data_IF_218335022809
#
_entry.id   IF_218335022809
#
_cell.length_a   1.000
_cell.length_b   1.000
_cell.length_c   1.000
_cell.angle_alpha   90.00
_cell.angle_beta   90.00
_cell.angle_gamma   90.00
#
_symmetry.space_group_name_H-M   'P 1'
#
loop_
_entity.id
_entity.type
_entity.pdbx_description
1 polymer ?
#
# COMPACT_ATOMS: atom_id res chain seq x y z
N UNK A 1 5.34 36.92 15.05
CA UNK A 1 3.88 36.53 15.51
C UNK A 1 3.43 35.30 14.55
N UNK A 2 3.40 36.33 13.33
CA UNK A 2 2.96 35.01 12.05
C UNK A 2 3.78 33.33 12.33
N UNK A 3 5.17 33.85 12.06
CA UNK A 3 5.77 32.59 11.83
C UNK A 3 5.98 31.74 13.59
N UNK A 4 5.61 32.34 14.73
CA UNK A 4 5.37 32.02 15.66
C UNK A 4 4.33 30.94 16.21
N UNK A 5 2.88 31.59 15.46
CA UNK A 5 1.84 31.31 15.53
C UNK A 5 1.99 29.41 14.51
N UNK A 6 2.34 29.97 13.18
CA UNK A 6 1.96 28.48 12.14
C UNK A 6 3.24 27.42 12.77
N UNK A 7 4.23 27.86 13.20
CA UNK A 7 5.50 26.68 13.44
C UNK A 7 4.70 26.61 15.09
N UNK A 8 3.93 27.27 15.70
CA UNK A 8 3.09 26.30 16.66
C UNK A 8 2.13 25.57 16.57
N UNK A 9 1.57 25.56 15.18
CA UNK A 9 0.20 24.81 14.76
C UNK A 9 1.18 23.76 14.20
N UNK A 10 1.96 23.59 13.67
CA UNK A 10 3.33 22.40 13.05
C UNK A 10 3.62 21.49 14.11
N UNK A 11 3.99 21.97 15.45
CA UNK A 11 4.47 21.59 16.18
C UNK A 11 3.17 20.30 16.77
N UNK A 12 2.02 20.83 17.08
CA UNK A 12 0.73 20.52 17.68
C UNK A 12 0.57 19.26 16.60
N UNK A 13 0.44 19.46 15.22
CA UNK A 13 0.14 18.66 13.99
C UNK A 13 1.29 17.34 14.30
N UNK A 14 2.42 17.62 14.34
CA UNK A 14 3.52 16.88 14.57
C UNK A 14 2.98 15.47 15.84
N UNK A 15 2.37 16.39 16.73
CA UNK A 15 2.12 15.72 18.47
C UNK A 15 1.07 14.77 17.95
N UNK A 16 0.29 15.25 17.47
CA UNK A 16 -1.05 14.51 16.77
C UNK A 16 -0.48 13.60 15.96
N UNK A 17 -0.08 13.33 14.50
CA UNK A 17 0.55 12.76 14.08
C UNK A 17 1.37 11.22 14.84
N UNK A 18 2.29 11.96 15.83
CA UNK A 18 3.03 10.78 16.58
C UNK A 18 2.27 10.32 17.32
N UNK A 19 1.28 11.01 18.01
CA UNK A 19 0.28 10.28 19.04
C UNK A 19 -0.51 9.06 18.46
N UNK A 20 -1.20 9.12 17.23
CA UNK A 20 -1.85 7.99 16.43
C UNK A 20 -0.96 7.13 16.24
N UNK A 21 0.38 7.72 15.34
CA UNK A 21 1.58 6.55 14.79
C UNK A 21 1.57 5.41 16.25
N UNK A 22 2.00 6.32 17.51
CA UNK A 22 2.36 5.45 18.32
C UNK A 22 1.05 4.75 19.00
N UNK A 23 -0.20 4.90 18.54
CA UNK A 23 -1.64 4.13 18.88
C UNK A 23 -1.38 3.06 18.32
N UNK A 24 -1.32 3.45 16.45
CA UNK A 24 -1.41 2.40 15.87
C UNK A 24 -0.38 1.09 15.81
N UNK A 25 0.93 1.65 16.22
CA UNK A 25 1.74 0.93 16.48
C UNK A 25 1.47 -0.15 17.48
N UNK A 26 0.65 0.33 18.74
CA UNK A 26 0.37 -0.22 20.27
C UNK A 26 -0.98 -1.29 19.90
N UNK A 27 -1.76 -0.78 18.57
CA UNK A 27 -2.36 -1.74 18.74
C UNK A 27 -2.49 -2.61 17.64
N UNK A 28 -3.40 -3.76 17.81
CA UNK A 28 -2.85 -4.70 16.64
C UNK A 28 -3.78 -5.30 15.79
N UNK A 29 -3.64 -3.37 15.09
CA UNK A 29 -3.84 -2.99 13.76
C UNK A 29 -3.30 -3.89 12.41
N UNK A 30 -2.99 -5.27 12.22
CA UNK A 30 -2.06 -5.81 11.24
C UNK A 30 -3.07 -6.03 10.12
N UNK A 31 -3.52 -4.91 9.54
CA UNK A 31 -4.19 -5.55 7.85
C UNK A 31 -4.89 -4.33 7.42
N UNK A 32 -4.28 -2.95 8.19
CA UNK A 32 -5.46 -1.51 7.73
C UNK A 32 -3.79 -0.73 6.74
N UNK A 33 -2.69 -0.74 7.34
CA UNK A 33 -1.32 0.28 7.39
C UNK A 33 -0.42 -0.80 7.78
N UNK A 34 0.36 -1.03 6.62
CA UNK A 34 1.45 -1.58 6.40
C UNK A 34 2.76 -1.09 7.73
N UNK A 35 3.29 -1.90 8.69
CA UNK A 35 4.20 -1.20 9.46
C UNK A 35 5.37 -0.58 9.20
N UNK A 36 5.85 -0.47 8.12
CA UNK A 36 6.73 0.39 7.51
C UNK A 36 5.54 1.73 7.19
N UNK A 37 4.90 2.18 6.73
CA UNK A 37 3.87 2.98 6.90
C UNK A 37 4.12 3.90 8.13
N UNK A 38 3.59 3.17 9.14
CA UNK A 38 3.60 3.23 10.53
C UNK A 38 4.42 4.13 11.26
N UNK A 39 6.24 3.71 10.33
CA UNK A 39 7.36 3.69 10.92
C UNK A 39 7.66 5.55 10.18
N UNK A 40 7.13 5.31 8.99
CA UNK A 40 7.53 6.56 8.30
C UNK A 40 6.46 8.08 8.73
N UNK A 41 5.17 7.53 9.23
CA UNK A 41 4.55 8.17 9.91
C UNK A 41 5.05 8.93 10.89
N UNK A 42 5.82 7.95 12.18
CA UNK A 42 6.25 8.66 13.17
C UNK A 42 7.16 8.89 13.17
N UNK A 43 8.45 8.87 12.26
CA UNK A 43 9.49 9.95 11.49
C UNK A 43 9.07 11.04 11.01
N UNK A 44 8.19 11.13 10.05
CA UNK A 44 7.07 12.43 9.84
C UNK A 44 7.51 13.19 10.78
N UNK A 45 6.53 12.48 11.74
CA UNK A 45 5.58 13.43 13.45
C UNK A 45 6.75 13.95 14.04
N UNK A 46 7.74 13.05 14.36
CA UNK A 46 9.27 13.90 15.20
C UNK A 46 9.90 14.84 14.31
N UNK A 47 10.30 14.58 12.86
CA UNK A 47 10.96 16.08 12.09
C UNK A 47 9.98 17.32 12.26
N UNK A 48 8.47 16.94 12.42
CA UNK A 48 7.70 18.43 12.14
C UNK A 48 7.85 18.46 13.86
N UNK A 49 7.67 18.17 14.83
CA UNK A 49 8.15 18.46 16.57
C UNK A 49 9.24 19.06 16.54
N UNK A 50 10.49 18.60 16.00
CA UNK A 50 11.75 19.58 15.92
C UNK A 50 11.86 19.97 15.31
N UNK A 51 11.40 20.59 13.97
CA UNK A 51 11.06 21.58 12.88
C UNK A 51 10.51 23.08 13.92
N UNK A 52 9.07 22.74 14.28
CA UNK A 52 8.43 23.30 15.23
C UNK A 52 9.03 24.00 16.25
N UNK A 53 9.49 23.67 16.99
CA UNK A 53 10.58 23.88 18.15
C UNK A 53 11.33 24.61 17.82
N UNK A 54 12.37 24.35 16.67
CA UNK A 54 13.26 25.36 16.45
C UNK A 54 13.11 26.40 15.78
N UNK A 55 11.43 26.21 14.80
CA UNK A 55 10.57 27.92 14.46
C UNK A 55 10.58 28.76 15.75
N UNK A 56 10.13 28.27 16.81
CA UNK A 56 9.64 29.50 17.62
C UNK A 56 10.55 29.64 18.56
N UNK A 57 12.14 28.62 18.63
CA UNK A 57 12.94 29.11 18.92
C UNK A 57 13.47 30.21 18.58
N UNK A 58 14.33 29.72 17.55
CA UNK A 58 14.30 30.82 16.21
C UNK A 58 13.81 32.25 16.22
N UNK A 59 12.33 32.65 16.09
CA UNK A 59 12.10 33.22 16.16
C UNK A 59 11.87 34.01 17.40
N UNK A 60 12.03 33.60 18.20
CA UNK A 60 12.19 34.25 19.71
C UNK A 60 14.02 34.35 20.11
N UNK A 61 14.72 34.01 19.88
CA UNK A 61 15.95 34.55 20.03
C UNK A 61 16.88 35.73 18.62
N UNK A 62 16.04 35.51 17.95
CA UNK A 62 16.64 36.66 16.96
C UNK A 62 17.99 36.48 15.95
N UNK A 63 18.52 34.63 16.67
CA UNK A 63 20.05 34.29 16.23
C UNK A 63 20.07 33.76 14.42
N UNK A 64 20.47 34.49 14.01
CA UNK A 64 20.64 34.26 12.36
C UNK A 64 21.21 32.99 12.19
N UNK A 65 21.90 32.23 13.12
CA UNK A 65 22.06 31.06 12.54
C UNK A 65 21.35 29.80 13.18
N UNK A 66 20.43 30.12 13.82
CA UNK A 66 19.42 29.36 14.32
C UNK A 66 17.99 29.65 12.99
N UNK A 67 17.90 31.00 12.13
CA UNK A 67 16.95 31.09 11.64
C UNK A 67 17.38 29.89 10.19
N UNK A 68 18.77 30.30 9.73
CA UNK A 68 19.25 29.69 8.54
C UNK A 68 19.14 28.55 8.77
N UNK A 69 19.84 27.39 9.07
CA UNK A 69 19.10 26.16 9.71
C UNK A 69 17.10 25.73 9.45
N UNK A 70 16.81 26.72 10.55
CA UNK A 70 15.09 26.73 10.12
C UNK A 70 14.63 26.90 8.31
N UNK A 71 15.94 27.60 8.10
CA UNK A 71 15.27 27.92 6.20
C UNK A 71 15.48 26.82 5.83
N UNK A 72 16.70 25.60 5.72
CA UNK A 72 16.67 24.74 4.77
C UNK A 72 16.00 23.62 5.64
N UNK A 73 16.19 23.01 6.66
CA UNK A 73 14.70 22.26 6.75
C UNK A 73 13.27 22.43 6.39
N UNK A 74 12.49 22.98 6.10
CA UNK A 74 11.55 22.98 4.88
C UNK A 74 11.64 22.76 3.83
N UNK A 75 13.06 23.54 3.03
CA UNK A 75 13.45 23.26 2.08
C UNK A 75 14.23 21.61 1.64
N UNK A 76 14.74 21.11 2.84
CA UNK A 76 14.55 19.97 2.39
C UNK A 76 12.82 18.63 2.46
N UNK A 77 12.86 19.27 3.44
CA UNK A 77 10.81 18.64 3.16
C UNK A 77 10.23 19.01 2.20
N UNK A 78 10.26 20.20 1.81
CA UNK A 78 9.73 20.20 0.36
C UNK A 78 9.89 19.36 -1.02
N UNK A 79 11.32 19.47 -1.14
CA UNK A 79 11.94 18.44 -1.99
C UNK A 79 11.33 17.29 -1.54
N UNK A 80 11.41 16.79 -0.65
CA UNK A 80 10.90 15.17 -0.11
C UNK A 80 9.30 15.28 -0.42
N UNK A 81 9.01 16.02 -0.35
CA UNK A 81 7.76 15.82 -0.46
C UNK A 81 7.24 15.87 -1.97
N UNK A 82 8.28 16.83 -2.76
CA UNK A 82 7.62 16.82 -4.25
C UNK A 82 8.35 15.65 -4.54
N UNK A 83 9.34 14.86 -4.46
CA UNK A 83 9.73 13.27 -4.51
C UNK A 83 8.48 12.25 -4.64
N UNK A 84 7.90 12.51 -3.17
CA UNK A 84 6.76 11.48 -2.46
C UNK A 84 5.53 11.88 -3.57
N UNK A 85 5.39 12.68 -3.98
CA UNK A 85 4.11 13.46 -4.60
C UNK A 85 4.53 12.81 -6.12
N UNK A 86 5.44 13.27 -7.18
CA UNK A 86 5.80 12.45 -7.77
C UNK A 86 5.99 10.76 -8.27
N UNK A 87 6.45 10.37 -7.11
CA UNK A 87 6.41 8.97 -7.09
C UNK A 87 5.15 8.34 -7.27
N UNK A 88 4.56 9.00 -6.41
CA UNK A 88 3.04 8.59 -6.19
C UNK A 88 2.08 8.64 -7.41
N UNK A 89 2.11 9.94 -7.99
CA UNK A 89 1.87 10.32 -9.41
C UNK A 89 2.20 9.27 -10.76
N UNK A 90 3.45 8.73 -10.70
CA UNK A 90 3.63 7.54 -11.31
C UNK A 90 3.28 6.32 -10.87
N UNK A 91 3.27 6.34 -9.71
CA UNK A 91 2.21 5.10 -9.55
C UNK A 91 1.08 4.64 -9.60
N UNK A 92 0.20 5.90 -9.56
CA UNK A 92 -0.90 5.87 -9.80
C UNK A 92 -1.26 5.69 -11.24
N UNK A 93 -0.51 6.35 -11.94
CA UNK A 93 -0.50 6.05 -13.76
C UNK A 93 -0.25 4.00 -13.99
N UNK A 94 0.64 4.30 -13.46
CA UNK A 94 0.58 2.37 -13.63
C UNK A 94 -0.22 1.70 -13.55
N UNK A 95 -0.61 1.80 -12.11
CA UNK A 95 -2.05 1.36 -11.24
C UNK A 95 -3.56 1.34 -12.32
N UNK A 96 -3.70 2.37 -13.13
CA UNK A 96 -4.39 2.71 -13.56
C UNK A 96 -3.88 2.20 -15.28
N UNK A 97 -3.20 2.11 -15.70
CA UNK A 97 -3.05 1.60 -17.06
C UNK A 97 -3.00 -0.27 -16.75
N UNK A 98 -2.89 -0.46 -15.39
CA UNK A 98 -2.67 -1.99 -15.17
C UNK A 98 -4.62 -2.18 -14.75
N UNK A 99 -5.34 -1.47 -14.44
CA UNK A 99 -6.76 -1.65 -14.02
C UNK A 99 -7.47 -1.63 -15.89
N UNK A 100 -7.34 -1.03 -16.53
CA UNK A 100 -7.47 -1.20 -17.74
C UNK A 100 -7.65 -2.49 -18.79
N UNK A 101 -6.42 -3.55 -18.09
CA UNK A 101 -5.48 -4.33 -18.84
C UNK A 101 -6.81 -5.66 -18.16
N UNK A 102 -6.89 -6.71 -19.22
CA UNK A 102 -7.55 -7.85 -18.76
C UNK A 102 -6.41 -8.73 -18.32
N UNK A 103 -7.22 -9.98 -17.62
CA UNK A 103 -6.29 -11.06 -17.21
C UNK A 103 -5.42 -11.95 -18.14
N UNK A 104 -5.74 -11.43 -19.16
CA UNK A 104 -4.81 -12.50 -20.35
C UNK A 104 -3.63 -11.93 -20.53
N UNK A 105 -4.34 -9.73 -20.31
CA UNK A 105 -2.61 -9.52 -20.80
C UNK A 105 -2.04 -9.28 -19.35
N UNK A 106 -2.77 -8.89 -18.17
CA UNK A 106 -1.77 -9.30 -17.16
C UNK A 106 -0.61 -10.27 -17.04
N UNK A 107 -1.36 -11.55 -17.58
CA UNK A 107 -0.27 -12.63 -17.66
C UNK A 107 1.14 -12.57 -18.51
N UNK A 108 0.82 -11.68 -19.36
CA UNK A 108 1.65 -11.22 -20.94
C UNK A 108 2.45 -9.71 -20.70
N UNK A 109 2.59 -9.44 -19.00
CA UNK A 109 3.21 -8.10 -18.92
C UNK A 109 5.08 -8.45 -19.16
N UNK A 110 5.60 -7.62 -19.54
CA UNK A 110 7.05 -7.99 -19.99
C UNK A 110 7.63 -7.31 -18.18
N UNK A 111 8.14 -8.77 -17.61
CA UNK A 111 8.83 -8.80 -16.62
C UNK A 111 10.41 -7.54 -16.59
N UNK A 112 10.37 -6.92 -17.37
CA UNK A 112 11.36 -5.92 -17.51
C UNK A 112 10.46 -4.12 -17.31
N UNK A 113 9.31 -4.43 -17.41
CA UNK A 113 8.82 -2.87 -17.56
C UNK A 113 8.41 -2.65 -15.88
N UNK A 114 8.28 -1.56 -15.83
CA UNK A 114 7.74 -0.77 -14.58
C UNK A 114 6.33 -0.82 -13.92
N UNK A 115 5.41 -1.20 -15.02
CA UNK A 115 4.04 -1.83 -14.77
C UNK A 115 4.11 -3.44 -14.44
N UNK A 116 5.04 -3.97 -14.45
CA UNK A 116 5.60 -5.50 -14.20
C UNK A 116 5.34 -5.12 -13.01
N UNK A 117 6.61 -4.12 -12.72
CA UNK A 117 6.97 -4.03 -10.80
C UNK A 117 6.44 -3.65 -9.78
N UNK A 118 5.00 -2.85 -10.96
CA UNK A 118 3.75 -2.24 -9.70
C UNK A 118 3.14 -3.39 -9.51
N UNK A 119 2.60 -4.14 -10.31
CA UNK A 119 1.80 -5.56 -10.63
C UNK A 119 2.21 -6.47 -9.64
N UNK A 120 3.67 -6.71 -9.44
CA UNK A 120 4.61 -7.85 -9.00
C UNK A 120 4.06 -7.34 -7.54
N UNK A 121 4.70 -5.76 -6.96
CA UNK A 121 4.65 -5.31 -5.80
C UNK A 121 3.02 -5.88 -5.20
N UNK A 122 2.14 -5.44 -6.09
CA UNK A 122 0.33 -5.30 -5.51
C UNK A 122 0.60 -7.15 -5.46
N UNK A 123 0.61 -8.16 -6.24
CA UNK A 123 0.65 -9.53 -5.82
C UNK A 123 1.43 -9.66 -4.76
N UNK A 124 2.27 -9.23 -4.11
CA UNK A 124 3.66 -9.68 -3.33
C UNK A 124 2.76 -9.65 -2.38
N UNK A 125 2.28 -7.82 -1.77
CA UNK A 125 1.38 -7.43 -0.88
C UNK A 125 0.01 -8.26 -0.56
N UNK A 126 -0.63 -8.91 -1.93
CA UNK A 126 -1.44 -9.79 -1.31
C UNK A 126 -1.26 -10.76 -0.97
N UNK A 127 -0.30 -11.73 -1.43
CA UNK A 127 0.44 -13.00 -1.11
C UNK A 127 0.97 -12.81 0.35
N UNK A 128 1.40 -11.62 0.47
CA UNK A 128 1.68 -11.51 2.13
C UNK A 128 0.35 -11.65 3.21
N UNK A 129 -0.56 -11.01 2.68
CA UNK A 129 -1.94 -10.67 3.46
C UNK A 129 -2.16 -11.38 3.79
N UNK A 130 -2.48 -12.41 2.58
CA UNK A 130 -3.17 -14.11 2.31
C UNK A 130 -2.37 -15.00 3.63
N UNK A 131 -0.82 -15.21 3.05
CA UNK A 131 -0.54 -16.36 3.89
C UNK A 131 -0.28 -15.79 5.21
N UNK A 132 -0.17 -14.45 6.12
CA UNK A 132 -0.09 -14.48 7.38
C UNK A 132 -1.77 -13.98 7.94
N UNK A 133 -1.96 -14.40 7.21
CA UNK A 133 -3.53 -14.58 7.70
C UNK A 133 -4.47 -16.00 7.59
N UNK A 134 -3.24 -17.00 7.07
CA UNK A 134 -3.35 -18.22 6.42
C UNK A 134 -4.68 -18.17 6.33
N UNK A 135 -4.57 -17.35 5.12
CA UNK A 135 -6.31 -17.49 4.27
C UNK A 135 -6.47 -18.95 3.36
N UNK A 136 -7.77 -19.27 3.00
CA UNK A 136 -8.27 -20.40 2.41
C UNK A 136 -9.18 -20.51 0.89
N UNK A 137 -8.68 -20.61 -0.32
CA UNK A 137 -10.15 -20.37 -1.12
C UNK A 137 -9.50 -21.65 -2.15
N UNK A 138 -10.81 -21.79 -2.39
CA UNK A 138 -10.99 -23.29 -3.08
C UNK A 138 -11.92 -22.84 -4.69
N UNK A 139 -11.09 -22.18 -5.90
CA UNK A 139 -11.90 -22.01 -7.18
C UNK A 139 -11.73 -23.15 -8.26
N UNK A 140 -12.92 -23.34 -9.09
CA UNK A 140 -13.01 -24.75 -9.74
C UNK A 140 -13.69 -23.92 -11.00
N UNK A 141 -12.78 -24.32 -12.15
CA UNK A 141 -13.30 -24.23 -13.58
C UNK A 141 -14.81 -25.18 -13.83
N UNK A 142 -15.93 -24.39 -13.90
CA UNK A 142 -17.24 -25.04 -14.34
C UNK A 142 -17.23 -25.64 -16.05
N UNK A 143 -18.00 -26.55 -16.45
CA UNK A 143 -17.78 -26.98 -17.49
C UNK A 143 -18.29 -25.95 -18.81
N UNK A 144 -19.15 -24.64 -18.33
CA UNK A 144 -19.46 -23.48 -19.06
C UNK A 144 -18.28 -22.77 -18.92
N UNK A 145 -17.06 -23.03 -18.88
CA UNK A 145 -15.31 -22.03 -18.65
C UNK A 145 -15.51 -20.93 -17.69
N UNK A 146 -16.36 -20.86 -16.90
CA UNK A 146 -16.86 -20.13 -16.02
C UNK A 146 -15.72 -20.21 -14.27
N UNK A 147 -15.11 -19.36 -13.72
CA UNK A 147 -14.87 -19.46 -12.46
C UNK A 147 -15.81 -19.43 -11.52
N UNK A 148 -15.61 -20.25 -10.73
CA UNK A 148 -16.77 -20.30 -9.29
C UNK A 148 -15.35 -20.56 -8.04
N UNK A 149 -15.15 -19.70 -7.49
CA UNK A 149 -14.90 -20.06 -6.26
C UNK A 149 -15.94 -20.04 -4.50
N UNK A 150 -15.19 -20.71 -3.70
CA UNK A 150 -15.75 -20.69 -2.67
C UNK A 150 -15.78 -19.51 -2.03
N UNK A 151 -16.06 -19.65 -0.59
CA UNK A 151 -15.86 -18.75 0.07
C UNK A 151 -14.67 -18.10 0.87
N UNK A 152 -13.52 -17.68 1.23
CA UNK A 152 -12.38 -17.38 1.70
C UNK A 152 -12.64 -17.51 3.31
N UNK A 153 -11.87 -18.37 3.83
CA UNK A 153 -11.69 -18.29 4.96
C UNK A 153 -10.39 -17.79 5.93
N UNK A 154 -10.03 -17.09 6.42
CA UNK A 154 -8.69 -16.72 7.58
C UNK A 154 -8.69 -17.23 8.92
N UNK A 155 -8.01 -17.24 9.64
CA UNK A 155 -7.70 -17.79 10.99
C UNK A 155 -8.49 -16.39 11.55
N UNK A 156 -8.57 -15.47 11.40
CA UNK A 156 -9.15 -14.07 12.75
C UNK A 156 -10.12 -12.71 11.77
N UNK A 157 -10.38 -13.97 10.73
CA UNK A 157 -12.06 -13.36 10.25
C UNK A 157 -11.82 -11.68 9.78
N UNK A 158 -10.97 -10.93 9.68
CA UNK A 158 -10.88 -9.40 9.59
C UNK A 158 -11.05 -9.00 8.16
N UNK A 159 -10.25 -10.07 7.59
CA UNK A 159 -10.33 -9.72 6.03
C UNK A 159 -10.98 -9.96 4.92
N UNK A 160 -11.71 -11.81 5.79
CA UNK A 160 -12.23 -12.44 4.47
C UNK A 160 -13.45 -11.76 4.15
N UNK A 161 -14.33 -10.69 4.65
CA UNK A 161 -15.23 -9.85 3.69
C UNK A 161 -14.71 -9.12 2.99
N UNK A 162 -13.57 -8.65 2.59
CA UNK A 162 -12.57 -8.03 1.49
C UNK A 162 -12.41 -9.16 0.61
N UNK A 163 -11.75 -9.79 0.78
CA UNK A 163 -11.36 -10.92 -0.08
C UNK A 163 -11.97 -11.92 -0.64
N UNK A 164 -13.39 -11.82 0.01
CA UNK A 164 -14.82 -12.27 -1.05
C UNK A 164 -15.29 -11.34 -1.89
N UNK A 165 -15.35 -10.04 -1.16
CA UNK A 165 -16.24 -9.00 -2.11
C UNK A 165 -14.75 -8.59 -3.64
N UNK A 166 -13.71 -9.02 -3.71
CA UNK A 166 -12.74 -9.00 -4.64
C UNK A 166 -12.61 -10.28 -5.10
N UNK A 167 -12.98 -11.19 -5.09
CA UNK A 167 -13.28 -12.92 -5.82
C UNK A 167 -14.47 -12.50 -6.46
N UNK A 168 -15.76 -12.01 -5.45
CA UNK A 168 -16.87 -11.93 -6.26
C UNK A 168 -16.86 -10.94 -7.25
N UNK A 169 -16.19 -9.51 -7.20
CA UNK A 169 -16.04 -8.80 -8.59
C UNK A 169 -15.31 -9.41 -9.25
N UNK A 170 -14.09 -10.03 -9.23
CA UNK A 170 -12.92 -10.15 -10.16
C UNK A 170 -13.39 -11.30 -10.84
N UNK A 171 -14.01 -12.70 -10.22
CA UNK A 171 -14.05 -13.93 -10.75
C UNK A 171 -14.87 -13.86 -12.33
N UNK A 172 -15.79 -13.06 -12.27
CA UNK A 172 -16.55 -13.24 -13.48
C UNK A 172 -16.06 -12.49 -14.47
N UNK A 173 -14.98 -12.00 -14.68
CA UNK A 173 -14.25 -11.25 -15.58
C UNK A 173 -12.69 -11.85 -15.80
N UNK A 174 -12.68 -13.10 -14.98
CA UNK A 174 -11.53 -14.10 -15.99
C UNK A 174 -11.95 -15.60 -16.18
N UNK A 175 -10.98 -15.54 -17.68
CA UNK A 175 -11.23 -16.98 -18.48
C UNK A 175 -10.48 -18.17 -17.51
N UNK A 176 -10.76 -19.43 -17.85
CA UNK A 176 -10.60 -20.59 -17.30
C UNK A 176 -9.37 -20.83 -18.10
N UNK A 177 -8.90 -20.33 -19.06
CA UNK A 177 -7.33 -20.04 -19.62
C UNK A 177 -6.73 -19.22 -19.00
N UNK A 178 -7.04 -18.11 -18.70
CA UNK A 178 -6.51 -16.98 -18.44
C UNK A 178 -5.94 -17.43 -16.54
N UNK A 179 -7.30 -17.51 -16.30
CA UNK A 179 -7.18 -18.29 -14.80
C UNK A 179 -5.76 -19.09 -14.16
N UNK A 180 -5.81 -20.11 -15.44
CA UNK A 180 -4.96 -21.20 -15.28
C UNK A 180 -3.26 -20.86 -15.04
N UNK A 181 -3.40 -19.83 -16.72
CA UNK A 181 -1.98 -19.17 -16.69
C UNK A 181 -1.31 -19.07 -15.50
N UNK A 182 -2.00 -17.32 -14.99
CA UNK A 182 -1.84 -16.61 -13.82
C UNK A 182 -1.84 -17.63 -13.21
N UNK A 183 -2.28 -18.66 -11.98
CA UNK A 183 -2.05 -19.25 -11.30
C UNK A 183 -0.25 -20.23 -11.09
N UNK A 184 -0.29 -20.75 -12.10
CA UNK A 184 1.05 -21.03 -12.98
C UNK A 184 2.04 -20.08 -12.72
N UNK A 185 1.88 -18.87 -12.97
CA UNK A 185 2.80 -17.56 -13.25
C UNK A 185 2.80 -16.97 -11.68
N UNK A 186 2.05 -17.21 -11.02
CA UNK A 186 1.98 -16.25 -9.54
C UNK A 186 2.41 -17.44 -8.71
N UNK A 187 2.59 -18.97 -8.69
CA UNK A 187 2.88 -20.09 -8.29
C UNK A 187 4.92 -19.80 -8.18
N UNK A 188 4.70 -19.09 -6.97
CA UNK A 188 6.59 -18.67 -7.10
C UNK A 188 7.08 -17.51 -7.27
N UNK A 189 6.18 -16.51 -7.58
CA UNK A 189 6.23 -15.26 -7.29
C UNK A 189 6.22 -14.60 -5.30
N UNK A 190 7.46 -13.94 -5.41
CA UNK A 190 7.59 -13.82 -4.13
C UNK A 190 6.40 -12.84 -3.13
N UNK A 191 6.15 -13.47 -2.13
CA UNK A 191 4.82 -13.14 -1.11
C UNK A 191 3.81 -14.13 -0.71
N UNK A 192 3.89 -14.87 -2.42
CA UNK A 192 2.75 -16.27 -2.64
C UNK A 192 3.14 -17.36 -1.71
N UNK A 193 4.63 -16.76 -1.94
CA UNK A 193 5.29 -18.27 -1.21
C UNK A 193 5.08 -20.04 -1.54
N UNK A 194 4.71 -20.36 -2.73
CA UNK A 194 3.93 -21.49 -3.34
C UNK A 194 2.54 -21.89 -2.59
N UNK A 195 2.29 -21.18 -2.06
CA UNK A 195 0.54 -21.39 -1.48
C UNK A 195 -0.36 -21.46 -3.18
N UNK A 196 -0.84 -22.39 -2.84
CA UNK A 196 -1.77 -22.14 -4.14
C UNK A 196 -2.92 -22.04 -3.42
N UNK A 197 -3.56 -22.08 -2.46
CA UNK A 197 -4.42 -20.99 -2.27
C UNK A 197 -4.07 -19.35 -2.41
N UNK A 198 -3.05 -18.59 -1.70
CA UNK A 198 -2.90 -17.67 -2.34
C UNK A 198 -2.97 -17.37 -3.80
N UNK A 199 -1.79 -18.07 -4.81
CA UNK A 199 -1.89 -18.24 -5.81
C UNK A 199 -3.76 -18.25 -6.77
N UNK A 200 -4.63 -18.92 -6.32
CA UNK A 200 -5.96 -19.10 -6.69
C UNK A 200 -6.78 -17.85 -6.38
N UNK A 201 -6.55 -17.54 -5.01
CA UNK A 201 -7.18 -15.98 -4.85
C UNK A 201 -6.80 -15.11 -5.39
N UNK A 202 -5.58 -14.36 -5.35
CA UNK A 202 -4.96 -13.39 -6.31
C UNK A 202 -5.36 -14.12 -7.76
N UNK A 203 -5.15 -14.73 -8.60
CA UNK A 203 -5.50 -15.50 -10.11
C UNK A 203 -7.36 -15.08 -10.13
N UNK A 204 -7.76 -15.26 -9.36
CA UNK A 204 -9.69 -15.05 -9.36
C UNK A 204 -9.91 -13.55 -9.10
N UNK A 205 -8.76 -12.79 -8.34
CA UNK A 205 -9.06 -11.54 -7.90
C UNK A 205 -8.42 -10.51 -8.82
N UNK A 206 -7.48 -10.91 -9.39
CA UNK A 206 -6.47 -9.63 -9.36
C UNK A 206 -7.04 -8.40 -10.05
N UNK A 207 -8.04 -8.62 -11.35
CA UNK A 207 -8.50 -7.18 -11.53
C UNK A 207 -9.34 -6.38 -10.72
N UNK A 208 -10.16 -7.07 -9.28
CA UNK A 208 -10.63 -6.26 -8.63
C UNK A 208 -9.55 -5.52 -8.02
N UNK A 209 -9.41 -6.25 -7.17
CA UNK A 209 -7.48 -5.82 -6.74
C UNK A 209 -6.73 -4.90 -7.37
N UNK A 210 -6.38 -4.61 -8.35
CA UNK A 210 -5.83 -3.70 -8.66
C UNK A 210 -6.94 -2.09 -9.37
N UNK A 211 -8.02 -2.42 -9.23
CA UNK A 211 -8.87 -1.40 -9.72
C UNK A 211 -9.24 -0.52 -8.10
N UNK A 212 -9.42 -1.16 -6.63
CA UNK A 212 -10.01 -1.21 -5.47
C UNK A 212 -8.91 0.24 -5.42
#
# INVERSE_FOLDING_TARGET
LVHYVMDTIIFLMGCGILAVSIYLLASDFDGFVDEWWVWVALAGGIVLIVGGILGCIGTKMGGKCILAVYGILPGVMFVLILAGAISASVYLSYTNDLSDKSPAELNTLDNGSNAFEVYDHIREAYGDLWTDKSCDVTCTVTSLSTLECGEVTCDDGTIEDWMNDWIEDGAPRVSAPSFETCRILALGADGIGLSVSAATGWCASNTAVIDD
#
